data_IF_945675748648
#
_entry.id   IF_945675748648
#
_cell.length_a   1.000
_cell.length_b   1.000
_cell.length_c   1.000
_cell.angle_alpha   90.00
_cell.angle_beta   90.00
_cell.angle_gamma   90.00
#
_symmetry.space_group_name_H-M   'P 1'
#
loop_
_entity.id
_entity.type
_entity.pdbx_description
1 polymer ?
#
# COMPACT_ATOMS: atom_id res chain seq x y z
N UNK A 1 28.36 -58.51 7.31
CA UNK A 1 27.95 -57.43 6.25
C UNK A 1 26.77 -57.36 6.15
N UNK A 2 26.10 -57.11 7.20
CA UNK A 2 24.35 -56.53 7.61
C UNK A 2 24.04 -55.97 5.79
N UNK A 3 23.60 -56.18 4.80
CA UNK A 3 22.95 -55.46 3.77
C UNK A 3 21.56 -54.86 4.10
N UNK A 4 21.28 -53.54 4.25
CA UNK A 4 20.55 -52.53 4.66
C UNK A 4 19.46 -52.78 3.46
N UNK A 5 18.61 -53.40 3.29
CA UNK A 5 17.72 -53.71 2.67
C UNK A 5 16.87 -52.22 3.09
N UNK A 6 17.29 -51.27 2.04
CA UNK A 6 16.24 -50.16 1.93
C UNK A 6 15.06 -50.48 1.25
N UNK A 7 14.09 -50.91 2.24
CA UNK A 7 13.02 -50.20 1.60
C UNK A 7 11.94 -49.39 1.07
N UNK A 8 12.65 -49.64 -1.01
CA UNK A 8 12.65 -48.72 -1.85
C UNK A 8 11.04 -48.83 -1.85
N UNK A 9 10.38 -48.00 -1.27
CA UNK A 9 8.99 -47.80 -1.60
C UNK A 9 8.67 -46.98 -3.20
N UNK A 10 8.45 -47.38 -3.89
CA UNK A 10 7.69 -46.69 -5.11
C UNK A 10 6.66 -45.49 -4.70
N UNK A 11 6.99 -45.11 -3.58
CA UNK A 11 5.59 -44.22 -3.41
C UNK A 11 5.12 -43.27 -4.58
N UNK A 12 6.13 -42.61 -5.46
CA UNK A 12 5.62 -41.80 -6.43
C UNK A 12 5.40 -42.54 -8.16
N UNK A 13 5.80 -43.73 -7.76
CA UNK A 13 5.56 -44.10 -8.62
C UNK A 13 6.88 -44.27 -10.20
N UNK A 14 6.09 -44.69 -10.98
CA UNK A 14 7.24 -44.47 -13.00
C UNK A 14 6.67 -43.37 -13.86
N UNK A 15 7.46 -42.12 -14.08
CA UNK A 15 7.44 -42.14 -15.15
C UNK A 15 8.25 -42.15 -16.16
N UNK A 16 7.27 -42.76 -17.14
CA UNK A 16 8.43 -43.30 -18.91
C UNK A 16 9.27 -44.60 -18.15
N UNK A 17 9.04 -45.41 -17.29
CA UNK A 17 10.22 -46.33 -16.89
C UNK A 17 10.97 -45.88 -15.84
N UNK A 18 10.79 -44.63 -15.62
CA UNK A 18 12.02 -44.17 -14.77
C UNK A 18 11.37 -44.15 -12.96
N UNK A 19 11.94 -44.19 -12.17
CA UNK A 19 11.46 -44.26 -10.60
C UNK A 19 11.92 -42.69 -9.99
N UNK A 20 10.61 -42.31 -9.48
CA UNK A 20 10.80 -40.87 -9.02
C UNK A 20 11.22 -41.07 -7.59
N UNK A 21 11.96 -40.58 -7.13
CA UNK A 21 13.06 -40.48 -5.78
C UNK A 21 12.77 -38.91 -4.95
N UNK A 22 12.25 -38.25 -4.08
CA UNK A 22 12.14 -37.58 -3.13
C UNK A 22 13.57 -37.39 -1.86
N UNK A 23 14.37 -37.14 -1.84
CA UNK A 23 15.30 -36.64 -0.93
C UNK A 23 15.60 -35.48 -0.20
N UNK A 24 16.34 -35.31 1.24
CA UNK A 24 16.36 -33.61 1.74
C UNK A 24 17.64 -33.41 1.37
N UNK A 25 18.26 -33.94 0.35
CA UNK A 25 20.19 -33.88 0.50
C UNK A 25 20.33 -32.59 -0.70
N UNK A 26 19.10 -31.44 -1.00
CA UNK A 26 19.37 -30.61 -2.13
C UNK A 26 19.98 -28.96 -1.44
N UNK A 27 20.81 -29.14 -0.49
CA UNK A 27 21.67 -28.40 0.36
C UNK A 27 21.10 -27.33 0.79
N UNK A 28 21.19 -26.00 0.77
CA UNK A 28 20.56 -24.49 1.57
C UNK A 28 19.95 -24.21 -0.26
N UNK A 29 18.69 -24.24 0.12
CA UNK A 29 18.00 -23.92 -0.95
C UNK A 29 16.77 -22.87 -0.20
N UNK A 30 16.22 -21.67 -0.84
CA UNK A 30 15.75 -21.03 -1.02
C UNK A 30 14.59 -20.83 -1.94
N UNK A 31 13.07 -20.53 -1.78
CA UNK A 31 12.13 -19.77 -2.62
C UNK A 31 12.09 -18.72 -3.55
N UNK A 32 12.93 -17.79 -2.33
CA UNK A 32 12.71 -16.59 -2.75
C UNK A 32 14.00 -15.89 -2.77
N UNK A 33 14.87 -16.13 -3.64
CA UNK A 33 15.40 -15.72 -4.49
C UNK A 33 15.66 -14.47 -5.26
N UNK A 34 14.70 -14.76 -5.56
CA UNK A 34 14.12 -12.94 -6.20
C UNK A 34 14.51 -11.79 -5.48
N UNK A 35 14.17 -12.10 -4.18
CA UNK A 35 13.91 -10.83 -3.03
C UNK A 35 15.20 -10.10 -2.96
N UNK A 36 16.38 -10.37 -3.53
CA UNK A 36 17.34 -9.59 -4.20
C UNK A 36 16.90 -8.27 -4.73
N UNK A 37 16.12 -8.20 -5.51
CA UNK A 37 15.57 -6.98 -6.14
C UNK A 37 14.99 -6.24 -4.75
N UNK A 38 14.60 -6.54 -4.03
CA UNK A 38 13.98 -5.67 -2.88
C UNK A 38 15.26 -5.22 -1.98
N UNK A 39 16.21 -5.85 -1.74
CA UNK A 39 17.24 -5.60 -1.36
C UNK A 39 18.25 -4.11 -2.23
N UNK A 40 17.99 -4.70 -3.70
CA UNK A 40 18.68 -3.74 -4.73
C UNK A 40 17.92 -2.35 -5.02
N UNK A 41 16.77 -2.16 -4.34
CA UNK A 41 15.49 -0.87 -4.42
C UNK A 41 15.62 -0.69 -3.14
N UNK A 42 15.79 -1.11 -2.11
CA UNK A 42 16.24 -0.55 -0.73
C UNK A 42 17.46 0.14 -0.62
N UNK A 43 18.50 -0.39 -1.50
CA UNK A 43 19.69 0.66 -1.47
C UNK A 43 19.70 1.63 -2.40
N UNK A 44 19.07 1.49 -3.73
CA UNK A 44 18.48 2.94 -4.19
C UNK A 44 18.07 4.29 -3.63
N UNK A 45 16.57 3.70 -2.96
CA UNK A 45 15.46 4.54 -2.47
C UNK A 45 16.25 4.76 -0.28
N UNK A 46 16.92 4.26 -0.14
CA UNK A 46 17.10 4.05 1.40
C UNK A 46 16.36 3.75 2.08
N UNK A 47 15.22 3.25 1.81
CA UNK A 47 13.87 2.99 2.37
C UNK A 47 13.75 2.33 3.93
N UNK A 48 14.75 1.13 4.07
CA UNK A 48 14.87 0.40 5.56
C UNK A 48 15.49 1.90 6.53
N UNK A 49 16.57 2.22 5.76
CA UNK A 49 17.62 3.09 6.91
C UNK A 49 16.73 4.01 7.43
N UNK A 50 16.01 4.71 6.37
CA UNK A 50 15.13 6.00 6.61
C UNK A 50 14.15 6.11 7.49
N UNK A 51 13.17 4.32 7.54
CA UNK A 51 11.91 3.97 8.20
C UNK A 51 13.20 3.78 9.58
N UNK A 52 14.01 3.38 9.57
CA UNK A 52 14.44 2.95 10.95
C UNK A 52 14.71 4.41 11.99
N UNK A 53 15.27 4.89 11.51
CA UNK A 53 15.58 6.37 11.99
C UNK A 53 14.54 7.03 12.48
N UNK A 54 13.15 6.71 12.40
CA UNK A 54 12.10 7.25 12.95
C UNK A 54 11.90 6.38 14.27
N UNK A 55 12.95 5.22 14.79
CA UNK A 55 12.57 4.60 15.92
C UNK A 55 13.61 5.23 17.10
N UNK A 56 12.86 5.01 18.30
CA UNK A 56 13.86 5.31 19.17
C UNK A 56 14.46 3.85 19.99
N UNK A 57 15.80 3.72 20.01
CA UNK A 57 15.70 2.42 20.49
C UNK A 57 16.63 2.26 21.50
N UNK A 58 16.39 2.10 22.95
CA UNK A 58 16.68 2.09 24.64
C UNK A 58 17.02 0.95 24.81
N UNK A 59 17.56 0.34 24.13
CA UNK A 59 17.86 -1.00 24.21
C UNK A 59 19.35 -0.76 24.95
N UNK A 60 19.98 -1.88 26.01
CA UNK A 60 21.59 -1.94 25.78
C UNK A 60 22.47 -1.82 24.80
N UNK A 61 23.20 -1.77 24.28
CA UNK A 61 23.74 -1.62 22.81
C UNK A 61 24.66 -2.93 22.76
N UNK A 62 25.34 -3.43 24.42
CA UNK A 62 26.22 -4.45 24.17
C UNK A 62 25.09 -5.94 23.73
N UNK A 63 23.93 -5.88 24.05
CA UNK A 63 22.87 -6.98 24.49
C UNK A 63 21.72 -6.74 22.82
N UNK A 64 22.20 -5.81 21.89
CA UNK A 64 21.45 -5.61 20.68
C UNK A 64 22.62 -7.07 19.66
N UNK A 65 21.65 -7.94 19.41
CA UNK A 65 21.78 -9.06 18.45
C UNK A 65 21.42 -8.35 17.42
N UNK A 66 20.25 -7.98 17.16
CA UNK A 66 19.25 -7.43 15.69
C UNK A 66 18.94 -5.74 16.05
N UNK A 67 19.64 -5.17 14.89
CA UNK A 67 19.60 -3.65 15.42
C UNK A 67 18.22 -3.67 14.98
N UNK A 68 17.47 -2.10 15.09
CA UNK A 68 16.29 -1.75 14.47
C UNK A 68 16.02 -1.85 13.11
N UNK A 69 17.15 -1.20 12.06
CA UNK A 69 17.20 -1.69 10.63
C UNK A 69 16.90 -2.65 10.33
N UNK A 70 17.86 -4.07 10.93
CA UNK A 70 17.18 -5.34 10.27
C UNK A 70 15.90 -5.73 10.95
N UNK A 71 15.25 -5.52 11.76
CA UNK A 71 14.47 -5.93 12.48
C UNK A 71 13.44 -5.49 11.43
N UNK A 72 13.37 -3.93 11.15
CA UNK A 72 12.46 -3.27 10.10
C UNK A 72 12.25 -3.93 8.48
N UNK A 73 14.10 -3.82 8.29
CA UNK A 73 14.41 -4.64 6.73
C UNK A 73 13.29 -6.02 6.87
N UNK A 74 13.37 -6.88 7.91
CA UNK A 74 13.51 -7.97 7.84
C UNK A 74 11.72 -7.94 8.18
N UNK A 75 11.10 -7.65 8.53
CA UNK A 75 9.48 -7.63 8.02
C UNK A 75 9.07 -7.03 6.88
N UNK A 76 9.35 -5.91 6.39
CA UNK A 76 9.56 -5.50 5.43
C UNK A 76 9.73 -5.99 3.73
N UNK A 77 10.56 -7.19 3.97
CA UNK A 77 10.89 -7.80 2.85
C UNK A 77 10.03 -9.04 2.95
N UNK A 78 9.60 -9.82 4.09
CA UNK A 78 8.85 -10.59 4.30
C UNK A 78 7.12 -9.93 4.08
N UNK A 79 6.82 -9.26 4.20
CA UNK A 79 5.82 -8.87 4.18
C UNK A 79 5.73 -8.65 1.89
N UNK A 80 6.74 -8.14 1.52
CA UNK A 80 6.95 -8.04 0.50
C UNK A 80 6.63 -9.40 -0.25
N UNK A 81 7.69 -10.36 0.14
CA UNK A 81 7.87 -11.54 -0.12
C UNK A 81 6.48 -12.61 -0.22
N UNK A 82 5.29 -11.75 1.00
CA UNK A 82 4.00 -12.48 1.13
C UNK A 82 4.14 -13.49 2.52
N UNK A 83 4.85 -12.72 3.16
CA UNK A 83 4.94 -13.45 4.54
C UNK A 83 4.38 -12.40 5.46
N UNK A 84 3.27 -12.87 6.07
CA UNK A 84 1.92 -12.27 6.68
C UNK A 84 2.45 -12.14 8.27
N UNK A 85 2.70 -13.11 8.79
CA UNK A 85 2.27 -13.39 10.19
C UNK A 85 3.90 -13.58 10.89
N UNK A 86 4.00 -12.85 11.91
CA UNK A 86 5.23 -13.03 13.07
C UNK A 86 5.50 -14.40 13.10
N UNK A 87 4.84 -15.60 13.08
CA UNK A 87 5.16 -17.04 13.04
C UNK A 87 6.22 -17.39 12.13
N UNK A 88 5.99 -16.86 10.65
CA UNK A 88 6.64 -17.26 9.79
C UNK A 88 8.17 -16.72 10.05
N UNK A 89 8.51 -15.97 10.67
CA UNK A 89 9.83 -15.47 11.14
C UNK A 89 10.52 -16.68 12.24
N UNK A 90 9.95 -17.61 12.65
CA UNK A 90 10.82 -18.59 13.31
C UNK A 90 11.16 -19.48 12.37
N UNK A 91 10.45 -19.79 10.81
CA UNK A 91 11.45 -20.25 9.88
C UNK A 91 12.19 -19.18 9.18
N UNK A 92 11.67 -18.11 8.77
CA UNK A 92 12.46 -17.85 7.73
C UNK A 92 14.03 -16.87 8.39
N UNK A 93 14.06 -17.22 9.64
CA UNK A 93 15.78 -16.85 10.55
C UNK A 93 16.26 -17.84 10.36
N UNK A 94 16.18 -19.10 9.14
CA UNK A 94 16.76 -19.66 8.94
C UNK A 94 16.93 -20.09 7.77
N UNK A 95 16.85 -19.07 6.43
CA UNK A 95 16.58 -19.09 5.27
C UNK A 95 17.84 -18.04 4.90
N UNK A 96 18.83 -18.79 4.22
CA UNK A 96 19.30 -17.62 4.03
C UNK A 96 19.22 -16.74 2.69
N UNK A 97 18.15 -16.08 2.29
CA UNK A 97 18.37 -15.06 1.48
C UNK A 97 17.59 -14.27 2.38
N UNK A 98 17.02 -14.40 3.37
CA UNK A 98 16.38 -13.43 4.61
C UNK A 98 17.35 -13.08 5.22
N UNK A 99 19.07 -13.78 5.66
CA UNK A 99 19.90 -13.09 5.94
C UNK A 99 20.78 -12.47 5.22
N UNK A 100 20.79 -12.38 3.57
CA UNK A 100 21.21 -11.31 2.80
C UNK A 100 20.42 -10.16 2.64
N UNK A 101 19.49 -10.43 2.72
CA UNK A 101 18.39 -9.35 2.92
C UNK A 101 18.03 -8.14 4.12
N UNK A 102 18.61 -9.36 5.44
CA UNK A 102 18.92 -8.30 6.18
C UNK A 102 20.22 -7.39 6.41
N UNK A 103 21.28 -8.13 5.72
CA UNK A 103 22.82 -7.69 5.35
C UNK A 103 23.56 -8.58 6.60
N UNK A 104 23.24 -9.75 6.79
CA UNK A 104 24.03 -10.24 8.48
C UNK A 104 23.93 -11.74 7.90
N UNK A 105 24.72 -12.37 7.82
CA UNK A 105 24.81 -13.85 8.06
C UNK A 105 25.08 -14.67 9.18
N UNK A 106 25.54 -14.23 9.97
CA UNK A 106 25.86 -15.15 11.22
C UNK A 106 25.34 -13.81 12.52
N UNK A 107 25.25 -15.16 13.35
CA UNK A 107 24.62 -14.28 14.65
C UNK A 107 25.67 -14.05 15.31
N UNK A 108 25.63 -12.50 16.44
CA UNK A 108 27.06 -12.67 16.97
C UNK A 108 26.72 -13.62 18.21
N UNK A 109 26.06 -13.95 19.10
CA UNK A 109 25.86 -15.42 20.41
C UNK A 109 25.42 -16.13 19.35
N UNK A 110 26.16 -17.82 19.74
CA UNK A 110 26.12 -18.99 19.35
C UNK A 110 24.61 -19.54 19.25
N UNK A 111 23.74 -18.86 20.62
CA UNK A 111 22.62 -19.69 20.48
C UNK A 111 21.49 -18.90 19.74
N UNK A 112 22.02 -17.50 19.12
CA UNK A 112 20.96 -17.07 18.16
C UNK A 112 20.89 -17.30 16.59
N UNK A 113 19.87 -17.12 15.86
CA UNK A 113 19.98 -16.70 14.45
C UNK A 113 20.28 -15.68 13.23
N UNK A 114 21.15 -15.44 12.40
CA UNK A 114 21.60 -14.84 11.60
C UNK A 114 20.53 -13.62 11.89
N UNK A 115 19.03 -13.66 11.86
CA UNK A 115 17.68 -13.09 11.75
C UNK A 115 16.98 -12.96 12.98
N UNK A 116 16.08 -12.65 13.28
CA UNK A 116 15.13 -12.38 14.41
C UNK A 116 14.15 -13.36 14.26
N UNK A 117 13.87 -13.79 15.36
CA UNK A 117 12.67 -14.58 15.36
C UNK A 117 11.48 -13.99 15.72
N UNK A 118 10.17 -14.48 15.85
CA UNK A 118 8.96 -13.91 16.34
C UNK A 118 8.77 -13.12 17.32
N UNK A 119 9.25 -13.43 18.60
CA UNK A 119 9.52 -13.23 19.83
C UNK A 119 10.27 -11.43 20.18
N UNK A 120 11.54 -11.71 18.90
CA UNK A 120 12.46 -10.72 19.00
C UNK A 120 11.43 -9.06 18.08
N UNK A 121 10.67 -9.82 17.01
CA UNK A 121 9.84 -8.83 16.10
C UNK A 121 8.53 -8.30 16.66
N UNK A 122 8.20 -9.18 17.98
CA UNK A 122 6.77 -8.68 18.35
C UNK A 122 6.74 -7.77 19.59
N UNK A 123 8.07 -7.69 19.65
CA UNK A 123 8.86 -6.31 21.04
C UNK A 123 9.15 -5.22 20.10
N UNK A 124 9.09 -5.11 18.68
CA UNK A 124 8.95 -4.12 17.96
C UNK A 124 7.48 -3.70 17.87
N UNK A 125 7.15 -4.35 17.31
CA UNK A 125 5.74 -3.90 16.40
C UNK A 125 4.89 -3.95 17.78
N UNK A 126 4.77 -4.48 19.08
CA UNK A 126 4.30 -3.72 19.63
C UNK A 126 4.67 -2.75 20.71
N UNK A 127 5.45 -2.16 20.15
CA UNK A 127 6.08 -0.98 20.87
C UNK A 127 4.88 0.38 21.36
N UNK A 128 5.76 0.65 22.76
CA UNK A 128 4.81 1.30 23.21
C UNK A 128 5.46 3.15 23.61
N UNK A 129 4.02 4.32 23.70
CA UNK A 129 4.75 5.30 23.92
C UNK A 129 5.77 5.22 25.05
N UNK A 130 5.73 4.88 25.97
CA UNK A 130 6.66 4.64 27.15
C UNK A 130 7.60 3.13 27.30
N UNK A 131 8.89 3.52 27.52
CA UNK A 131 9.47 2.36 27.08
C UNK A 131 9.10 1.48 28.50
N UNK A 132 9.21 0.14 28.24
CA UNK A 132 9.15 -0.92 29.53
C UNK A 132 10.06 -1.48 29.66
N UNK A 133 10.35 -2.63 30.57
CA UNK A 133 11.43 -3.52 30.87
C UNK A 133 11.42 -4.34 29.74
N UNK A 134 10.46 -5.04 28.76
CA UNK A 134 10.60 -5.72 27.73
C UNK A 134 10.08 -5.19 26.62
N UNK A 135 9.39 -3.91 26.44
CA UNK A 135 9.47 -3.08 24.93
C UNK A 135 9.97 -1.54 25.47
N UNK A 136 11.50 -2.21 24.51
CA UNK A 136 12.56 -0.87 24.81
C UNK A 136 12.53 -0.17 23.36
N UNK A 137 11.67 -0.20 21.79
CA UNK A 137 11.85 0.31 20.97
C UNK A 137 10.91 1.09 20.65
N UNK A 138 10.78 2.27 20.62
CA UNK A 138 9.68 3.53 20.57
C UNK A 138 9.48 3.46 19.26
N UNK A 139 8.63 4.42 18.60
CA UNK A 139 8.85 4.87 17.43
C UNK A 139 7.84 6.49 17.18
N UNK A 140 8.07 7.26 16.32
CA UNK A 140 7.80 8.56 16.04
C UNK A 140 7.13 8.49 14.89
N UNK A 141 5.77 8.84 15.35
CA UNK A 141 4.58 8.62 14.28
C UNK A 141 4.91 9.72 13.42
N UNK A 142 4.62 11.09 13.91
CA UNK A 142 5.26 12.32 12.68
C UNK A 142 6.32 12.14 11.60
N UNK A 143 7.59 11.25 12.73
CA UNK A 143 8.34 11.29 11.59
C UNK A 143 8.38 10.38 10.67
N UNK A 144 7.37 9.46 10.88
CA UNK A 144 6.87 8.05 10.04
C UNK A 144 5.58 8.76 8.81
N UNK A 145 5.11 9.86 8.85
CA UNK A 145 4.27 10.20 8.40
C UNK A 145 4.95 11.48 7.26
N UNK A 146 5.83 12.21 7.90
CA UNK A 146 6.42 12.91 6.95
C UNK A 146 7.70 12.06 5.98
N UNK A 147 8.00 10.95 6.05
CA UNK A 147 8.41 10.02 5.14
C UNK A 147 8.47 9.51 4.44
N UNK A 148 6.35 9.32 4.18
CA UNK A 148 6.04 8.92 2.85
C UNK A 148 5.43 10.16 2.08
N UNK A 149 5.80 11.55 1.93
CA UNK A 149 5.74 12.79 1.52
C UNK A 149 6.88 12.61 0.65
N UNK A 150 8.16 12.22 1.96
CA UNK A 150 9.53 12.86 1.26
C UNK A 150 9.81 11.90 0.04
N UNK A 151 9.42 10.60 0.65
CA UNK A 151 9.69 9.25 -0.60
C UNK A 151 8.91 9.62 -1.88
N UNK A 152 7.68 10.69 -2.07
CA UNK A 152 6.88 10.80 -2.82
C UNK A 152 7.67 11.61 -3.87
N UNK A 153 8.08 12.99 -2.96
CA UNK A 153 8.95 14.28 -3.42
C UNK A 153 9.86 13.80 -4.48
N UNK A 154 10.47 12.61 -3.59
CA UNK A 154 11.85 12.25 -3.94
C UNK A 154 12.15 11.43 -5.66
N UNK A 155 11.04 10.60 -5.66
CA UNK A 155 10.11 9.39 -6.57
C UNK A 155 10.01 10.42 -7.58
N UNK A 156 9.56 11.61 -7.52
CA UNK A 156 9.29 12.45 -8.89
C UNK A 156 10.18 13.48 -9.29
N UNK A 157 11.36 14.07 -8.61
CA UNK A 157 12.39 14.50 -9.03
C UNK A 157 11.84 16.24 -9.08
N UNK A 158 11.13 16.45 -10.17
CA UNK A 158 10.91 17.92 -10.57
C UNK A 158 9.57 18.11 -10.37
N UNK A 159 9.22 19.14 -9.92
CA UNK A 159 7.83 20.12 -9.46
C UNK A 159 6.27 19.24 -11.15
N UNK A 160 6.17 19.08 -10.75
CA UNK A 160 4.56 19.04 -11.82
C UNK A 160 3.81 19.78 -11.74
N UNK A 161 3.29 20.35 -12.97
CA UNK A 161 2.29 21.22 -12.93
C UNK A 161 1.20 21.16 -11.82
N UNK A 162 0.42 19.97 -11.84
CA UNK A 162 -0.88 19.62 -11.12
C UNK A 162 0.24 18.10 -10.81
N UNK A 163 -0.53 18.00 -9.25
CA UNK A 163 -0.86 16.84 -9.00
C UNK A 163 -2.39 16.55 -8.51
N UNK A 164 -2.93 15.18 -8.54
CA UNK A 164 -4.33 14.85 -7.60
C UNK A 164 -3.80 13.43 -6.51
N UNK A 165 -4.68 14.64 -5.38
CA UNK A 165 -4.34 13.48 -3.88
C UNK A 165 -5.36 12.74 -3.46
N UNK A 166 -6.17 11.48 -4.34
CA UNK A 166 -7.00 10.69 -4.15
C UNK A 166 -6.80 10.09 -2.25
N UNK A 167 -8.39 10.91 -1.89
CA UNK A 167 -8.57 10.65 -0.55
C UNK A 167 -9.69 9.16 -0.30
N UNK A 168 -9.56 8.41 0.38
CA UNK A 168 -10.70 7.35 0.60
C UNK A 168 -10.63 6.70 2.12
N UNK A 169 -11.80 6.06 2.67
CA UNK A 169 -11.53 5.12 3.80
C UNK A 169 -12.55 4.04 3.72
N UNK A 170 -11.61 2.91 4.42
CA UNK A 170 -12.08 1.53 4.24
C UNK A 170 -12.34 1.10 4.98
N UNK A 171 -12.78 -0.12 5.36
CA UNK A 171 -12.50 -0.95 6.40
C UNK A 171 -11.70 -2.04 6.66
N UNK A 172 -11.22 -1.82 7.73
CA UNK A 172 -10.24 -3.45 7.84
C UNK A 172 -10.97 -3.94 9.36
N UNK A 173 -11.21 -5.40 8.93
CA UNK A 173 -12.16 -6.30 9.61
C UNK A 173 -11.67 -6.77 10.90
N UNK A 174 -12.90 -6.51 12.14
CA UNK A 174 -11.55 -7.22 13.42
C UNK A 174 -12.75 -8.54 13.85
N UNK A 175 -11.62 -9.32 14.25
CA UNK A 175 -12.14 -10.44 14.58
C UNK A 175 -12.21 -10.95 16.45
N UNK A 176 -11.59 -10.20 16.84
CA UNK A 176 -10.58 -9.73 18.31
C UNK A 176 -11.70 -8.40 19.23
N UNK A 177 -10.64 -8.50 20.43
CA UNK A 177 -11.15 -7.60 21.41
C UNK A 177 -10.54 -6.21 20.92
N UNK A 178 -9.93 -6.04 20.08
CA UNK A 178 -8.74 -5.04 19.78
C UNK A 178 -9.32 -3.71 20.50
N UNK A 179 -8.39 -2.73 20.80
CA UNK A 179 -8.36 -1.42 21.18
C UNK A 179 -9.25 -0.44 20.23
N UNK A 180 -9.92 0.24 20.18
CA UNK A 180 -10.86 1.08 19.36
C UNK A 180 -11.72 0.26 18.21
N UNK A 181 -11.92 -1.24 18.75
CA UNK A 181 -12.82 -1.62 17.59
C UNK A 181 -14.09 -0.94 18.02
N UNK A 182 -14.87 -0.85 17.01
CA UNK A 182 -16.61 -0.60 17.11
C UNK A 182 -17.35 -1.34 16.23
N UNK A 183 -18.44 -1.60 15.80
CA UNK A 183 -19.24 -1.91 14.88
C UNK A 183 -20.13 -0.52 14.00
N UNK A 184 -19.47 -1.16 12.65
CA UNK A 184 -20.10 -0.21 11.57
C UNK A 184 -20.88 -0.58 10.73
N UNK A 185 -22.24 -0.12 10.85
CA UNK A 185 -23.37 -0.13 10.19
C UNK A 185 -23.80 -0.19 8.36
N UNK A 186 -22.47 0.55 8.06
CA UNK A 186 -22.17 0.49 6.80
C UNK A 186 -21.78 -1.12 6.46
N UNK A 187 -20.66 -1.22 6.52
CA UNK A 187 -19.74 -2.77 6.84
C UNK A 187 -20.42 -3.82 7.35
N UNK A 188 -21.60 -3.67 8.21
CA UNK A 188 -21.94 -5.03 9.05
C UNK A 188 -21.27 -5.49 9.72
N UNK A 189 -20.07 -5.03 10.51
CA UNK A 189 -19.04 -5.66 11.37
C UNK A 189 -18.40 -5.03 12.36
N UNK A 190 -17.39 -5.16 12.94
CA UNK A 190 -16.67 -4.73 13.83
C UNK A 190 -15.43 -4.60 13.01
N UNK A 191 -14.96 -3.15 12.75
CA UNK A 191 -13.72 -2.59 11.83
C UNK A 191 -13.14 -1.47 12.34
N UNK A 192 -11.54 -1.66 11.85
CA UNK A 192 -10.72 0.10 11.92
C UNK A 192 -11.67 0.80 10.60
N UNK A 193 -11.56 1.58 10.21
CA UNK A 193 -11.64 2.61 9.11
C UNK A 193 -10.51 3.34 8.92
N UNK A 194 -9.77 2.85 8.30
CA UNK A 194 -8.33 3.74 8.23
C UNK A 194 -8.57 4.50 6.68
N UNK A 195 -8.01 5.59 7.28
CA UNK A 195 -7.87 6.77 6.03
C UNK A 195 -6.72 6.51 5.26
N UNK A 196 -6.74 6.49 3.61
CA UNK A 196 -5.85 6.25 2.50
C UNK A 196 -5.63 7.59 2.40
N UNK A 197 -4.60 8.38 1.52
CA UNK A 197 -4.28 9.02 0.42
C UNK A 197 -2.78 9.15 -0.29
N UNK A 198 -3.53 9.11 -1.31
CA UNK A 198 -2.73 8.59 -2.38
C UNK A 198 -2.43 9.78 -4.14
N UNK A 199 -1.55 9.75 -4.50
CA UNK A 199 -1.08 10.38 -5.39
C UNK A 199 -0.68 9.86 -6.54
N UNK A 200 -1.37 9.45 -7.47
CA UNK A 200 -1.63 7.80 -8.62
C UNK A 200 -1.16 6.51 -7.24
N UNK A 201 0.30 5.98 -7.95
CA UNK A 201 0.41 5.14 -7.34
C UNK A 201 1.49 5.30 -5.93
N UNK A 202 1.63 6.64 -5.33
CA UNK A 202 1.90 6.94 -4.17
C UNK A 202 1.54 7.15 -3.40
N UNK A 203 1.50 6.22 -2.18
CA UNK A 203 0.85 5.86 -0.65
C UNK A 203 1.52 7.40 0.13
N UNK A 204 0.91 8.22 0.67
CA UNK A 204 1.36 9.53 1.21
C UNK A 204 0.75 9.52 2.72
N UNK A 205 -0.49 8.70 2.86
CA UNK A 205 -0.83 8.42 4.15
C UNK A 205 -1.70 7.06 3.91
N UNK A 206 -1.33 6.45 5.29
CA UNK A 206 -2.18 5.18 6.14
C UNK A 206 -2.46 5.24 7.02
N UNK A 207 -3.53 5.98 7.58
CA UNK A 207 -3.86 6.00 9.21
C UNK A 207 -5.05 5.42 9.51
N UNK A 208 -4.79 4.44 11.12
CA UNK A 208 -5.58 3.89 11.56
C UNK A 208 -6.70 4.21 12.14
N UNK A 209 -7.50 4.40 12.00
CA UNK A 209 -8.47 4.98 13.20
C UNK A 209 -9.81 4.13 13.22
N UNK A 210 -10.69 4.37 14.49
CA UNK A 210 -11.62 3.41 15.11
C UNK A 210 -12.98 4.00 14.00
N UNK A 211 -13.84 3.03 13.89
CA UNK A 211 -15.00 2.80 12.81
C UNK A 211 -15.95 3.77 13.56
N UNK A 212 -15.85 4.03 14.56
CA UNK A 212 -16.94 4.72 14.93
C UNK A 212 -17.34 6.41 14.52
N UNK A 213 -16.45 7.30 13.74
CA UNK A 213 -15.80 8.29 13.33
C UNK A 213 -16.70 8.86 11.93
N UNK A 214 -16.99 9.76 11.13
CA UNK A 214 -17.20 10.20 10.29
C UNK A 214 -16.01 9.89 8.98
N UNK A 215 -16.39 9.53 7.96
CA UNK A 215 -15.42 8.92 6.70
C UNK A 215 -14.24 9.95 6.74
N UNK A 216 -14.56 11.60 6.63
CA UNK A 216 -13.74 12.16 6.38
C UNK A 216 -12.74 13.15 7.74
N UNK A 217 -13.41 12.48 8.89
CA UNK A 217 -12.80 12.56 10.07
C UNK A 217 -11.72 12.71 10.15
N UNK A 218 -10.60 13.84 10.39
CA UNK A 218 -8.83 14.06 10.70
C UNK A 218 -8.60 14.35 9.43
N UNK A 219 -9.50 14.31 7.87
CA UNK A 219 -8.85 14.61 6.64
C UNK A 219 -8.12 15.85 6.35
N UNK A 220 -9.25 16.96 6.95
CA UNK A 220 -8.55 18.41 6.32
C UNK A 220 -6.94 18.29 7.41
N UNK A 221 -6.94 17.55 8.72
CA UNK A 221 -5.39 17.55 9.40
C UNK A 221 -4.57 16.70 8.30
N UNK A 222 -4.73 15.95 7.98
CA UNK A 222 -4.27 14.84 7.29
C UNK A 222 -3.78 15.78 5.83
N UNK A 223 -4.42 16.17 5.07
CA UNK A 223 -4.74 17.40 3.90
C UNK A 223 -3.63 18.61 3.98
N UNK A 224 -3.68 19.12 5.12
CA UNK A 224 -3.13 20.04 5.56
C UNK A 224 -1.63 19.52 5.77
N UNK A 225 -1.49 18.69 6.31
CA UNK A 225 -0.14 17.97 6.62
C UNK A 225 0.63 17.68 5.55
N UNK A 226 0.51 17.20 4.95
CA UNK A 226 0.48 16.52 3.25
C UNK A 226 0.72 18.19 2.33
N UNK A 227 0.07 18.99 1.91
CA UNK A 227 -0.29 19.97 1.41
C UNK A 227 1.08 21.03 1.94
N UNK A 228 1.23 21.23 2.77
CA UNK A 228 1.54 21.97 3.76
C UNK A 228 3.69 21.48 3.24
N UNK A 229 3.90 20.07 2.95
CA UNK A 229 5.20 19.74 3.05
C UNK A 229 5.24 19.56 1.47
N UNK A 230 4.24 18.94 0.60
CA UNK A 230 4.62 19.28 -0.92
C UNK A 230 4.66 21.03 -1.80
N UNK A 231 3.84 21.68 -0.77
CA UNK A 231 4.48 23.17 -1.10
C UNK A 231 5.74 24.14 -0.40
N UNK A 232 6.31 23.44 0.69
CA UNK A 232 7.40 23.56 0.77
C UNK A 232 8.47 23.37 -0.22
N UNK A 233 8.59 22.28 -0.67
CA UNK A 233 9.25 21.91 -1.66
C UNK A 233 8.84 22.51 -3.42
N UNK A 234 7.14 21.77 -3.58
CA UNK A 234 6.95 21.97 -4.58
C UNK A 234 5.38 23.73 -5.00
N UNK A 235 6.34 25.20 -4.55
CA UNK A 235 5.31 25.65 -4.30
C UNK A 235 4.26 26.35 -5.26
N UNK A 236 4.50 26.10 -6.68
CA UNK A 236 3.54 26.62 -7.62
C UNK A 236 2.85 25.32 -8.04
N UNK A 237 3.04 24.46 -7.81
CA UNK A 237 2.53 23.14 -7.88
C UNK A 237 0.81 22.93 -7.75
N UNK A 238 -0.13 22.89 -8.79
CA UNK A 238 -1.43 23.22 -8.36
C UNK A 238 -1.93 21.62 -7.61
N UNK A 239 -2.94 21.43 -6.90
CA UNK A 239 -3.34 20.17 -5.94
C UNK A 239 -4.55 20.45 -6.11
N UNK A 240 -5.05 19.01 -6.40
CA UNK A 240 -6.69 18.71 -6.81
C UNK A 240 -6.66 17.46 -5.71
N UNK A 241 -7.60 17.85 -4.63
CA UNK A 241 -7.91 16.55 -4.49
C UNK A 241 -9.44 16.02 -4.55
N UNK A 242 -9.41 14.70 -4.71
CA UNK A 242 -10.17 13.53 -5.26
C UNK A 242 -10.72 12.67 -3.91
N UNK A 243 -11.82 12.70 -3.72
CA UNK A 243 -12.72 11.40 -2.79
C UNK A 243 -14.16 11.60 -3.71
N UNK A 244 -14.69 10.21 -2.69
CA UNK A 244 -15.67 9.99 -2.84
C UNK A 244 -16.89 10.63 -1.83
N UNK A 245 -18.42 10.83 -1.88
CA UNK A 245 -19.23 10.94 -1.13
C UNK A 245 -19.26 11.87 0.37
N UNK A 246 -18.23 10.45 1.09
CA UNK A 246 -17.57 10.33 2.20
C UNK A 246 -16.78 11.70 2.66
N UNK A 247 -16.24 12.26 2.08
CA UNK A 247 -15.66 13.50 2.40
C UNK A 247 -16.40 15.03 1.81
N UNK A 248 -17.34 14.87 0.88
CA UNK A 248 -18.18 16.20 0.95
C UNK A 248 -18.52 16.76 2.15
N UNK A 249 -17.44 17.05 3.02
CA UNK A 249 -18.06 18.06 4.13
C UNK A 249 -17.41 19.40 4.28
N UNK A 250 -18.10 20.37 4.64
CA UNK A 250 -18.04 21.79 4.56
C UNK A 250 -16.73 21.61 5.16
N UNK A 251 -16.36 21.37 5.82
CA UNK A 251 -14.95 21.79 6.73
C UNK A 251 -14.06 21.26 5.80
N UNK A 252 -13.94 20.36 5.01
CA UNK A 252 -12.90 19.97 4.13
C UNK A 252 -12.88 20.57 2.92
N UNK A 253 -14.12 21.20 2.20
CA UNK A 253 -14.22 21.70 0.87
C UNK A 253 -13.58 23.39 1.36
N UNK A 254 -14.67 24.33 2.85
CA UNK A 254 -14.15 25.57 3.30
C UNK A 254 -12.41 25.58 3.50
N UNK A 255 -11.95 24.39 4.01
CA UNK A 255 -10.38 24.47 4.45
C UNK A 255 -9.68 24.47 2.98
N UNK A 256 -9.96 23.49 1.65
CA UNK A 256 -9.56 23.60 0.45
C UNK A 256 -9.89 25.15 -0.84
N UNK A 257 -11.06 25.49 -0.47
CA UNK A 257 -11.43 27.10 -0.71
C UNK A 257 -10.34 27.85 -0.54
N UNK A 258 -9.93 27.81 1.15
CA UNK A 258 -9.22 28.84 1.76
C UNK A 258 -7.73 28.56 1.68
N UNK A 259 -6.97 27.37 1.10
CA UNK A 259 -5.84 26.96 1.32
C UNK A 259 -5.27 27.12 -0.24
N UNK A 260 -6.38 27.34 -1.24
CA UNK A 260 -5.99 27.38 -2.86
C UNK A 260 -5.72 26.33 -3.35
N UNK A 261 -6.70 25.34 -2.81
CA UNK A 261 -6.79 23.61 -3.28
C UNK A 261 -7.65 23.43 -3.72
N UNK A 262 -7.90 23.00 -5.19
CA UNK A 262 -8.76 22.59 -5.98
C UNK A 262 -9.14 20.80 -5.46
N UNK A 263 -10.94 20.71 -5.57
CA UNK A 263 -11.34 19.64 -5.13
C UNK A 263 -12.72 18.63 -6.14
N UNK A 264 -12.46 17.75 -6.02
CA UNK A 264 -13.85 17.13 -6.46
C UNK A 264 -13.94 16.04 -5.89
N UNK A 265 -15.37 16.43 -5.56
CA UNK A 265 -16.24 15.31 -4.31
C UNK A 265 -17.06 14.61 -5.03
N UNK A 266 -17.74 13.10 -4.89
CA UNK A 266 -19.02 12.98 -4.83
C UNK A 266 -19.61 13.38 -3.53
N UNK A 267 -20.71 13.21 -3.87
CA UNK A 267 -22.15 13.98 -3.31
C UNK A 267 -23.01 13.19 -3.39
N UNK A 268 -23.68 12.66 -2.03
CA UNK A 268 -24.66 11.81 -1.54
C UNK A 268 -26.11 12.40 -2.43
N UNK A 269 -26.58 11.41 -2.79
CA UNK A 269 -27.89 11.87 -3.70
C UNK A 269 -29.11 12.38 -2.33
N UNK A 270 -30.36 13.50 -2.48
CA UNK A 270 -31.06 13.65 -2.21
C UNK A 270 -32.42 14.16 -2.57
N UNK A 271 -33.37 14.39 -2.30
CA UNK A 271 -34.42 14.33 -2.95
C UNK A 271 -34.19 16.02 -4.02
N UNK A 272 -33.70 16.78 -3.15
CA UNK A 272 -33.42 18.05 -3.94
C UNK A 272 -32.80 17.99 -4.94
N UNK A 273 -31.46 17.63 -5.05
CA UNK A 273 -30.81 17.27 -5.97
C UNK A 273 -31.31 16.88 -6.98
N UNK A 274 -32.19 15.41 -6.44
CA UNK A 274 -32.77 14.60 -7.57
C UNK A 274 -34.07 15.22 -8.42
N UNK A 275 -34.45 16.37 -7.81
CA UNK A 275 -35.44 17.35 -8.69
C UNK A 275 -34.67 18.31 -9.26
N UNK A 276 -33.58 18.84 -8.98
CA UNK A 276 -32.98 19.78 -9.64
C UNK A 276 -32.54 19.03 -11.78
N UNK A 277 -32.52 17.98 -11.60
CA UNK A 277 -32.26 17.00 -12.70
C UNK A 277 -33.54 16.19 -13.27
N UNK A 278 -34.54 16.61 -12.68
CA UNK A 278 -35.87 15.67 -13.11
C UNK A 278 -36.27 15.87 -14.68
N UNK A 279 -35.96 17.12 -15.20
CA UNK A 279 -36.23 16.96 -16.83
C UNK A 279 -34.91 16.47 -17.65
N UNK A 280 -33.71 16.23 -17.27
CA UNK A 280 -32.37 15.08 -17.67
C UNK A 280 -32.95 13.83 -17.72
N UNK A 281 -33.38 13.47 -16.43
CA UNK A 281 -33.58 12.00 -15.96
C UNK A 281 -34.83 11.37 -16.89
N UNK A 282 -35.68 12.50 -17.01
CA UNK A 282 -36.64 12.11 -18.11
C UNK A 282 -36.12 11.28 -19.20
N UNK A 283 -35.42 12.89 -20.15
CA UNK A 283 -34.63 12.40 -21.26
C UNK A 283 -34.10 11.14 -21.45
N UNK A 284 -33.11 10.99 -20.17
CA UNK A 284 -32.16 9.91 -20.55
C UNK A 284 -33.29 8.69 -20.22
N UNK A 285 -34.50 8.33 -19.86
CA UNK A 285 -35.30 7.50 -19.80
C UNK A 285 -36.27 7.05 -21.26
N UNK A 286 -36.43 8.21 -21.86
CA UNK A 286 -36.81 8.04 -22.81
C UNK A 286 -36.13 8.00 -23.90
N UNK A 287 -34.81 7.82 -23.81
CA UNK A 287 -33.96 7.78 -24.76
C UNK A 287 -33.45 5.72 -24.51
N UNK A 288 -33.20 5.72 -22.94
CA UNK A 288 -33.17 4.16 -23.11
C UNK A 288 -34.60 3.25 -22.82
N UNK A 289 -35.23 3.77 -22.76
CA UNK A 289 -36.48 2.88 -22.82
C UNK A 289 -36.83 1.92 -24.07
N UNK A 290 -36.80 2.32 -24.97
CA UNK A 290 -36.82 2.10 -26.53
C UNK A 290 -35.86 1.22 -27.00
N UNK A 291 -34.70 1.46 -26.59
CA UNK A 291 -33.23 1.00 -27.21
C UNK A 291 -32.65 0.32 -26.02
N UNK A 292 -33.14 -0.14 -25.07
CA UNK A 292 -32.54 -0.85 -23.86
C UNK A 292 -30.87 -0.64 -23.66
N UNK A 293 -30.76 0.57 -23.99
CA UNK A 293 -29.55 0.33 -23.43
C UNK A 293 -29.57 2.05 -22.90
N UNK A 294 -28.33 1.60 -21.77
CA UNK A 294 -27.88 2.81 -20.67
C UNK A 294 -27.87 4.52 -21.14
N UNK A 295 -28.60 5.52 -20.81
CA UNK A 295 -28.84 6.79 -21.32
C UNK A 295 -28.09 7.50 -20.49
N UNK A 296 -27.39 8.86 -20.73
CA UNK A 296 -26.83 9.94 -19.64
C UNK A 296 -27.22 11.03 -20.30
N UNK A 297 -27.29 11.70 -19.63
CA UNK A 297 -27.18 13.15 -19.78
C UNK A 297 -26.61 14.28 -18.44
N UNK A 298 -26.27 15.06 -18.92
CA UNK A 298 -24.89 15.66 -17.60
C UNK A 298 -26.16 17.06 -17.30
N UNK A 299 -26.04 17.50 -15.90
CA UNK A 299 -26.07 19.23 -15.47
C UNK A 299 -25.51 19.79 -15.38
N UNK A 300 -24.88 21.01 -14.91
CA UNK A 300 -23.95 22.04 -14.35
C UNK A 300 -24.97 22.80 -13.61
N UNK A 301 -25.15 23.25 -12.37
CA UNK A 301 -26.10 24.02 -11.97
C UNK A 301 -24.51 24.59 -10.27
N UNK A 302 -25.43 25.17 -9.83
CA UNK A 302 -24.91 26.15 -8.15
C UNK A 302 -26.11 24.93 -7.35
N UNK A 303 -25.22 24.92 -6.25
CA UNK A 303 -25.87 24.01 -5.38
C UNK A 303 -25.59 24.60 -3.60
N UNK A 304 -26.67 24.95 -2.62
CA UNK A 304 -26.23 24.68 -1.56
C UNK A 304 -27.17 23.51 -0.68
N UNK A 305 -26.70 22.85 0.41
CA UNK A 305 -27.24 22.16 1.90
C UNK A 305 -28.18 23.64 2.53
N UNK A 306 -29.39 22.73 3.02
CA UNK A 306 -30.24 24.12 3.77
C UNK A 306 -29.08 25.02 4.56
N UNK A 307 -28.49 24.15 5.77
CA UNK A 307 -27.81 24.95 6.85
C UNK A 307 -26.25 24.28 6.89
N UNK A 308 -25.74 23.37 6.05
CA UNK A 308 -24.34 22.63 6.48
C UNK A 308 -23.26 23.39 5.69
N UNK A 309 -23.71 23.84 4.56
CA UNK A 309 -22.77 24.78 3.91
C UNK A 309 -22.83 26.12 4.35
N UNK A 310 -21.49 26.70 4.01
CA UNK A 310 -21.60 28.44 4.31
C UNK A 310 -21.62 29.01 2.80
N UNK A 311 -21.80 28.23 1.52
CA UNK A 311 -21.99 28.76 0.08
C UNK A 311 -22.36 27.82 -0.65
N UNK A 312 -23.08 28.50 -2.07
CA UNK A 312 -23.07 27.64 -3.01
C UNK A 312 -21.95 27.12 -3.34
N UNK A 313 -21.71 25.83 -4.13
CA UNK A 313 -20.96 25.37 -4.92
C UNK A 313 -21.15 24.94 -6.32
N UNK A 314 -20.17 24.84 -7.28
CA UNK A 314 -21.11 24.01 -8.21
C UNK A 314 -20.82 22.41 -7.82
N UNK A 315 -22.34 21.79 -8.52
CA UNK A 315 -22.51 20.57 -8.84
C UNK A 315 -22.32 20.29 -10.25
N UNK A 316 -22.23 19.02 -10.68
CA UNK A 316 -22.53 18.13 -11.57
C UNK A 316 -23.24 16.89 -11.79
N UNK A 317 -24.26 17.02 -12.14
CA UNK A 317 -25.03 15.98 -11.92
C UNK A 317 -24.66 14.75 -13.23
N UNK A 318 -24.89 13.70 -13.20
CA UNK A 318 -25.21 12.65 -14.12
C UNK A 318 -26.55 11.95 -13.65
N UNK A 319 -27.73 11.98 -14.59
CA UNK A 319 -28.50 11.50 -15.04
C UNK A 319 -28.60 10.46 -16.00
N UNK A 320 -28.59 8.99 -14.90
CA UNK A 320 -28.23 8.53 -16.27
C UNK A 320 -29.73 7.12 -15.79
N UNK A 321 -30.21 7.03 -16.57
CA UNK A 321 -31.08 5.29 -17.06
C UNK A 321 -30.85 4.34 -17.56
N UNK A 322 -30.73 3.16 -16.60
CA UNK A 322 -29.98 1.77 -16.67
C UNK A 322 -30.73 0.84 -15.96
N UNK A 323 -31.19 -0.34 -16.34
CA UNK A 323 -31.15 -1.49 -15.80
C UNK A 323 -33.16 -1.17 -15.90
N UNK A 324 -33.72 0.17 -16.93
CA UNK A 324 -34.76 0.18 -16.16
C UNK A 324 -35.24 1.02 -15.13
N UNK A 325 -34.27 1.47 -14.61
CA UNK A 325 -34.61 2.55 -13.57
C UNK A 325 -33.22 3.78 -13.49
N UNK A 326 -33.59 4.50 -12.84
CA UNK A 326 -32.92 5.88 -12.79
C UNK A 326 -31.73 6.10 -11.72
N UNK A 327 -30.77 6.17 -12.18
CA UNK A 327 -29.08 6.27 -11.22
C UNK A 327 -28.30 7.19 -11.38
N UNK A 328 -29.28 8.62 -10.48
CA UNK A 328 -28.36 9.64 -10.39
C UNK A 328 -27.49 9.48 -9.21
N UNK A 329 -26.18 10.40 -10.06
CA UNK A 329 -24.95 10.63 -9.21
C UNK A 329 -24.75 12.10 -9.51
N UNK A 330 -23.98 12.24 -8.42
CA UNK A 330 -23.16 13.49 -8.60
C UNK A 330 -22.09 13.92 -7.57
N UNK A 331 -21.57 14.59 -8.11
CA UNK A 331 -20.52 15.74 -7.86
C UNK A 331 -20.09 17.23 -7.40
N UNK A 332 -19.41 17.32 -6.19
CA UNK A 332 -19.22 18.74 -6.06
C UNK A 332 -17.65 19.14 -6.65
N UNK A 333 -17.43 20.61 -6.95
CA UNK A 333 -15.89 20.87 -7.08
C UNK A 333 -15.87 22.19 -7.14
N UNK A 334 -14.76 22.86 -6.65
CA UNK A 334 -14.20 24.07 -6.75
C UNK A 334 -14.17 24.66 -8.34
N UNK A 335 -13.79 23.30 -8.72
CA UNK A 335 -13.41 24.12 -10.55
C UNK A 335 -14.55 24.51 -11.19
N UNK A 336 -14.35 25.96 -12.06
CA UNK A 336 -14.97 26.81 -12.30
C UNK A 336 -15.66 25.57 -14.02
N UNK A 337 -16.43 26.04 -14.50
CA UNK A 337 -17.41 25.71 -15.49
C UNK A 337 -16.36 26.14 -16.50
N UNK A 338 -15.62 27.20 -16.58
CA UNK A 338 -14.70 27.97 -18.18
C UNK A 338 -13.58 26.85 -18.07
N UNK A 339 -13.29 26.35 -16.98
CA UNK A 339 -11.88 25.33 -17.02
C UNK A 339 -11.99 24.27 -17.45
N UNK A 340 -13.13 23.32 -16.86
CA UNK A 340 -13.32 22.60 -17.05
C UNK A 340 -15.07 21.98 -17.28
N UNK A 341 -15.44 21.44 -18.55
CA UNK A 341 -16.54 20.91 -18.90
C UNK A 341 -17.24 20.01 -18.03
N UNK A 342 -18.45 19.82 -17.49
CA UNK A 342 -18.96 19.28 -16.32
C UNK A 342 -18.31 17.55 -16.84
N UNK A 343 -19.12 17.22 -18.11
CA UNK A 343 -18.90 15.46 -18.41
C UNK A 343 -17.51 15.35 -18.38
N UNK A 344 -17.00 16.14 -18.90
CA UNK A 344 -15.22 15.49 -18.93
C UNK A 344 -14.81 15.60 -17.52
N UNK A 345 -15.23 16.57 -16.49
CA UNK A 345 -14.81 16.83 -14.95
C UNK A 345 -15.63 15.29 -14.23
N UNK A 346 -16.99 14.98 -14.82
CA UNK A 346 -17.41 13.71 -14.06
C UNK A 346 -16.72 12.48 -14.60
N UNK A 347 -16.64 12.36 -16.39
CA UNK A 347 -16.35 11.08 -16.49
C UNK A 347 -14.82 10.52 -16.77
N UNK A 348 -13.95 12.00 -17.14
CA UNK A 348 -12.48 11.77 -16.85
C UNK A 348 -11.42 11.73 -15.35
N UNK A 349 -12.18 13.02 -14.89
CA UNK A 349 -11.44 13.46 -13.71
C UNK A 349 -12.27 12.52 -12.41
N UNK A 350 -13.40 12.63 -12.07
CA UNK A 350 -13.97 12.07 -11.27
C UNK A 350 -13.79 10.41 -11.44
N UNK A 351 -14.16 9.76 -12.38
CA UNK A 351 -13.99 8.13 -12.19
C UNK A 351 -12.99 7.31 -12.37
N UNK A 352 -12.05 8.52 -12.85
CA UNK A 352 -10.68 7.59 -12.59
C UNK A 352 -10.10 7.40 -10.89
N UNK A 353 -11.08 7.85 -9.70
CA UNK A 353 -10.97 7.66 -8.67
C UNK A 353 -10.77 6.21 -8.34
N UNK A 354 -11.24 5.39 -9.51
CA UNK A 354 -11.48 3.76 -8.98
C UNK A 354 -10.07 3.26 -9.06
N UNK A 355 -8.87 4.01 -9.56
CA UNK A 355 -7.41 3.48 -9.50
C UNK A 355 -6.94 3.45 -7.93
N UNK A 356 -7.22 4.53 -7.32
CA UNK A 356 -6.89 4.44 -6.03
C UNK A 356 -7.32 2.96 -5.13
N UNK A 357 -8.85 2.37 -5.38
CA UNK A 357 -9.82 1.15 -4.83
C UNK A 357 -8.68 0.15 -4.91
N UNK A 358 -8.18 0.30 -6.19
CA UNK A 358 -7.15 -0.72 -6.36
C UNK A 358 -6.23 -0.96 -6.25
N UNK A 359 -5.52 0.32 -5.62
CA UNK A 359 -4.62 0.52 -4.78
C UNK A 359 -4.45 0.21 -3.60
N UNK A 360 -5.41 0.78 -2.83
CA UNK A 360 -5.95 -0.04 -1.47
C UNK A 360 -6.03 -1.77 -1.75
N UNK A 361 -6.81 -1.99 -2.17
CA UNK A 361 -6.91 -3.56 -2.69
C UNK A 361 -5.41 -4.37 -2.77
N UNK A 362 -4.31 -3.68 -3.41
CA UNK A 362 -3.13 -4.32 -3.64
C UNK A 362 -2.44 -3.92 -1.83
N UNK A 363 -2.66 -3.26 -1.30
CA UNK A 363 -2.14 -3.08 -0.17
C UNK A 363 -2.47 -4.31 1.24
N UNK A 364 -3.87 -4.23 0.77
CA UNK A 364 -4.87 -4.96 2.20
C UNK A 364 -4.48 -6.84 1.28
N UNK A 365 -4.85 -7.21 0.33
CA UNK A 365 -4.62 -8.20 -0.55
C UNK A 365 -3.50 -9.18 -0.26
N UNK A 366 -2.68 -7.70 -1.23
CA UNK A 366 -0.96 -8.43 -1.52
C UNK A 366 -0.10 -8.18 -0.35
N UNK A 367 -0.59 -7.49 0.53
CA UNK A 367 0.75 -7.03 1.64
C UNK A 367 0.00 -7.04 2.75
N UNK A 368 -1.51 -7.78 3.27
CA UNK A 368 -1.97 -8.08 4.14
C UNK A 368 -1.82 -6.20 5.74
N UNK A 369 -2.09 -5.23 4.75
CA UNK A 369 -2.36 -4.05 4.76
C UNK A 369 -3.52 -4.21 6.06
N UNK A 370 -4.83 -5.21 5.96
CA UNK A 370 -5.81 -5.14 6.87
C UNK A 370 -5.45 -6.41 8.10
N UNK A 371 -4.05 -6.59 7.97
CA UNK A 371 -3.91 -7.48 9.27
C UNK A 371 -3.54 -6.62 10.46
N UNK A 372 -4.82 -6.43 11.33
CA UNK A 372 -4.38 -5.89 12.45
C UNK A 372 -4.90 -6.23 13.69
N UNK A 373 -4.50 -7.60 14.16
CA UNK A 373 -4.27 -8.46 14.68
C UNK A 373 -4.06 -8.13 16.33
N UNK A 374 -3.35 -7.51 16.68
CA UNK A 374 -2.44 -6.75 17.68
C UNK A 374 -3.66 -6.10 18.60
N UNK A 375 -3.49 -6.41 19.78
CA UNK A 375 -4.52 -5.52 20.93
C UNK A 375 -4.65 -4.26 21.34
N UNK A 376 -3.52 -3.73 20.51
CA UNK A 376 -3.50 -2.24 20.84
C UNK A 376 -3.66 -1.44 19.30
N UNK A 377 -4.43 -0.71 19.20
CA UNK A 377 -4.50 0.36 18.13
C UNK A 377 -3.06 1.10 17.78
N UNK A 378 -2.31 1.16 18.16
CA UNK A 378 -0.39 1.72 18.21
C UNK A 378 0.32 0.63 17.54
N UNK A 379 0.10 -0.66 17.74
CA UNK A 379 0.61 -1.84 17.50
C UNK A 379 -0.23 -2.38 15.76
N UNK A 380 -1.25 -1.80 15.97
CA UNK A 380 -2.36 -2.23 14.76
C UNK A 380 -1.16 -0.61 13.44
N UNK A 381 -1.40 0.02 13.92
CA UNK A 381 -0.80 1.17 13.31
C UNK A 381 0.28 1.33 12.68
N UNK A 382 1.41 0.68 13.16
CA UNK A 382 2.66 0.05 13.08
C UNK A 382 2.61 -1.16 12.21
N UNK A 383 1.94 -1.77 11.72
CA UNK A 383 1.87 -2.99 11.26
C UNK A 383 1.25 -2.22 9.88
N UNK A 384 0.42 -1.41 10.14
CA UNK A 384 -0.13 -1.19 8.51
C UNK A 384 0.64 -0.13 7.90
N UNK A 385 1.89 0.94 8.56
CA UNK A 385 2.91 1.31 7.99
C UNK A 385 4.12 0.46 7.40
N UNK A 386 3.92 -0.72 8.60
CA UNK A 386 5.34 -1.69 7.47
C UNK A 386 4.31 -2.38 6.70
N UNK A 387 3.56 -2.68 6.04
CA UNK A 387 2.87 -3.20 4.85
C UNK A 387 3.10 -1.91 3.53
N UNK A 388 2.47 -0.78 4.29
CA UNK A 388 2.34 1.16 3.34
C UNK A 388 4.49 0.88 3.06
N UNK A 389 5.33 0.50 3.63
CA UNK A 389 6.60 0.52 3.47
C UNK A 389 6.91 -0.56 2.13
N UNK A 390 6.57 -1.61 2.66
CA UNK A 390 6.26 -2.50 1.54
C UNK A 390 5.67 -2.42 0.08
N UNK A 391 4.72 -2.31 0.68
CA UNK A 391 3.97 -1.47 -0.69
C UNK A 391 4.66 -0.61 -1.69
N UNK A 392 5.27 0.75 -0.40
CA UNK A 392 6.11 1.86 -1.38
C UNK A 392 7.78 0.93 -2.31
N UNK A 393 8.51 0.17 -1.65
CA UNK A 393 9.34 -0.63 -2.13
C UNK A 393 9.18 -1.44 -3.28
N UNK A 394 7.93 -1.90 -3.31
CA UNK A 394 7.64 -2.69 -4.98
C UNK A 394 7.02 -1.81 -5.88
N UNK A 395 6.46 -0.50 -5.28
CA UNK A 395 6.23 0.69 -6.38
C UNK A 395 7.67 1.12 -6.91
N UNK A 396 8.90 1.65 -6.15
CA UNK A 396 9.96 1.63 -6.46
C UNK A 396 10.29 0.51 -7.61
N UNK A 397 10.38 -1.01 -6.90
CA UNK A 397 10.78 -1.89 -8.11
C UNK A 397 10.05 -1.57 -9.40
N UNK A 398 8.94 -1.08 -9.35
CA UNK A 398 8.38 -1.12 -10.75
C UNK A 398 8.99 0.03 -11.07
N UNK A 399 8.88 1.47 -10.72
CA UNK A 399 9.26 2.61 -11.13
C UNK A 399 10.72 2.19 -11.69
N UNK A 400 11.58 2.02 -11.60
CA UNK A 400 12.86 2.01 -12.11
C UNK A 400 13.66 1.03 -12.25
N UNK A 401 13.01 -0.70 -11.63
CA UNK A 401 13.76 -1.76 -12.45
C UNK A 401 12.53 -1.97 -13.68
N UNK A 402 11.36 -2.07 -13.16
CA UNK A 402 10.72 -2.93 -14.47
C UNK A 402 10.03 -1.19 -15.06
N UNK A 403 10.07 -0.67 -15.45
CA UNK A 403 9.98 0.69 -16.34
C UNK A 403 10.05 0.26 -17.63
N UNK A 404 8.83 0.47 -18.54
CA UNK A 404 8.71 -0.40 -19.87
C UNK A 404 8.96 -1.74 -20.14
N UNK A 405 8.89 -2.82 -19.22
CA UNK A 405 8.44 -4.13 -19.48
C UNK A 405 7.21 -4.24 -19.07
N UNK A 406 6.78 -5.67 -19.25
CA UNK A 406 5.67 -6.10 -19.18
C UNK A 406 5.17 -6.19 -17.53
N UNK A 407 5.84 -6.03 -16.91
CA UNK A 407 5.48 -6.09 -15.04
C UNK A 407 5.43 -4.83 -14.88
N UNK A 408 5.62 -3.41 -15.61
CA UNK A 408 5.50 -2.02 -15.99
C UNK A 408 4.31 -1.33 -14.49
N UNK A 409 3.21 -2.38 -14.87
CA UNK A 409 1.44 -2.28 -14.64
C UNK A 409 1.54 -3.53 -13.63
N UNK A 410 2.31 -4.31 -13.22
CA UNK A 410 1.89 -5.31 -12.60
C UNK A 410 1.50 -5.07 -11.23
N UNK A 411 0.12 -5.90 -11.00
CA UNK A 411 0.20 -5.68 -9.01
C UNK A 411 1.48 -6.09 -8.19
N UNK A 412 1.16 -5.87 -7.08
CA UNK A 412 2.26 -6.56 -6.05
C UNK A 412 2.61 -7.69 -5.71
N UNK A 413 1.31 -8.57 -6.07
CA UNK A 413 1.07 -9.52 -5.83
C UNK A 413 1.71 -10.37 -7.18
N UNK A 414 1.82 -9.91 -8.50
CA UNK A 414 2.13 -10.30 -9.99
C UNK A 414 3.13 -10.07 -9.42
N UNK A 415 4.15 -9.27 -9.64
CA UNK A 415 5.98 -8.94 -8.86
C UNK A 415 6.17 -10.11 -8.41
N UNK A 416 5.51 -10.07 -6.73
CA UNK A 416 5.93 -11.38 -6.42
C UNK A 416 6.28 -12.70 -6.68
N UNK A 417 5.12 -12.77 -7.01
CA UNK A 417 4.82 -14.30 -7.64
C UNK A 417 5.64 -14.93 -8.91
N UNK A 418 5.92 -13.95 -9.88
CA UNK A 418 7.06 -13.88 -11.13
C UNK A 418 8.25 -13.78 -11.02
N UNK A 419 8.75 -12.28 -9.76
CA UNK A 419 9.80 -11.74 -10.06
C UNK A 419 10.55 -12.20 -8.73
N UNK A 420 9.60 -12.21 -7.67
CA UNK A 420 10.29 -12.46 -6.53
C UNK A 420 10.51 -14.22 -5.74
N UNK A 421 9.61 -14.64 -6.09
CA UNK A 421 9.83 -16.60 -5.41
C UNK A 421 10.31 -16.83 -6.62
N UNK A 422 11.75 -17.00 -6.63
CA UNK A 422 12.54 -17.77 -7.69
C UNK A 422 12.54 -18.63 -6.53
N UNK A 423 13.51 -20.44 -6.77
CA UNK A 423 14.04 -20.89 -6.40
C UNK A 423 15.35 -20.93 -6.91
N UNK A 424 16.20 -20.35 -5.80
CA UNK A 424 17.49 -20.95 -5.80
C UNK A 424 18.49 -21.92 -4.63
N UNK A 425 19.83 -22.50 -5.45
CA UNK A 425 20.63 -23.09 -4.24
C UNK A 425 21.38 -22.10 -3.80
N UNK A 426 21.71 -22.18 -2.71
CA UNK A 426 22.59 -20.77 -1.90
C UNK A 426 24.06 -21.46 -1.72
N UNK A 427 24.86 -21.05 -2.38
CA UNK A 427 26.71 -21.73 -2.00
C UNK A 427 27.25 -20.52 -0.80
N UNK A 428 27.59 -20.55 0.17
CA UNK A 428 28.36 -19.35 1.01
C UNK A 428 29.99 -19.58 0.47
N UNK A 429 30.74 -19.00 0.57
CA UNK A 429 32.22 -19.58 0.90
C UNK A 429 33.19 -17.81 1.16
N UNK A 430 34.10 -18.08 1.67
CA UNK A 430 34.74 -17.21 2.41
C UNK A 430 34.52 -15.66 1.75
N UNK A 431 34.29 -15.71 0.33
CA UNK A 431 34.49 -14.47 -0.27
C UNK A 431 32.89 -13.96 -0.99
N UNK A 432 32.42 -15.07 -1.46
CA UNK A 432 31.14 -15.30 -2.12
C UNK A 432 29.74 -15.54 -1.47
N UNK A 433 29.01 -15.05 -2.25
CA UNK A 433 27.31 -15.95 -1.44
C UNK A 433 26.57 -15.68 -2.77
N UNK A 434 26.70 -16.81 -3.59
CA UNK A 434 25.93 -17.43 -4.84
C UNK A 434 24.40 -18.04 -4.94
N UNK A 435 23.94 -16.93 -5.62
CA UNK A 435 22.59 -17.83 -5.42
C UNK A 435 22.12 -18.06 -6.87
N UNK A 436 22.18 -19.60 -7.00
CA UNK A 436 22.18 -20.32 -8.43
C UNK A 436 20.52 -20.41 -8.55
N UNK A 437 20.22 -19.57 -9.21
CA UNK A 437 18.61 -19.67 -9.23
C UNK A 437 18.14 -20.35 -10.31
N UNK A 438 17.00 -20.71 -10.75
CA UNK A 438 16.71 -21.63 -11.54
C UNK A 438 16.15 -21.18 -12.96
N UNK A 439 17.33 -21.64 -13.77
CA UNK A 439 17.64 -21.43 -15.14
C UNK A 439 16.47 -21.76 -16.15
N UNK A 440 15.28 -22.00 -15.74
CA UNK A 440 14.31 -22.36 -16.43
C UNK A 440 12.48 -20.97 -16.21
N UNK A 441 13.37 -19.77 -15.25
CA UNK A 441 12.43 -19.18 -15.12
C UNK A 441 12.40 -18.42 -16.09
N UNK A 442 10.84 -18.21 -16.87
CA UNK A 442 10.59 -17.57 -17.80
C UNK A 442 11.06 -15.87 -17.80
N UNK A 443 11.25 -15.35 -16.52
CA UNK A 443 11.37 -13.73 -16.55
C UNK A 443 12.71 -13.48 -15.80
N UNK A 444 13.50 -14.13 -16.48
CA UNK A 444 15.08 -14.32 -15.75
C UNK A 444 15.54 -12.68 -16.55
N UNK A 445 14.96 -12.53 -17.91
CA UNK A 445 15.62 -11.05 -18.48
C UNK A 445 15.11 -9.72 -17.74
N UNK A 446 14.09 -9.79 -17.55
CA UNK A 446 13.44 -8.68 -16.85
C UNK A 446 13.80 -8.82 -15.40
N UNK A 447 14.25 -9.97 -14.97
CA UNK A 447 15.08 -9.73 -13.69
C UNK A 447 16.50 -8.98 -13.29
N UNK A 448 17.01 -9.39 -14.61
CA UNK A 448 18.26 -8.71 -14.99
C UNK A 448 18.57 -7.68 -15.32
N UNK A 449 17.29 -6.81 -16.35
CA UNK A 449 17.10 -5.59 -16.50
C UNK A 449 16.93 -4.75 -15.49
N UNK A 450 15.67 -5.67 -14.28
CA UNK A 450 15.18 -4.65 -13.06
C UNK A 450 16.90 -4.71 -12.57
N UNK A 451 17.81 -5.52 -11.96
CA UNK A 451 18.89 -5.35 -10.83
C UNK A 451 20.23 -4.28 -11.68
N UNK A 452 20.14 -4.58 -13.31
CA UNK A 452 21.23 -3.50 -14.20
C UNK A 452 20.40 -2.24 -13.86
N UNK A 453 19.14 -1.67 -13.83
CA UNK A 453 18.94 -0.27 -13.94
C UNK A 453 18.61 0.15 -12.15
N UNK A 454 18.82 -0.75 -11.31
CA UNK A 454 18.62 -0.61 -9.76
C UNK A 454 20.34 -0.25 -9.59
N UNK A 455 20.90 -0.74 -10.25
CA UNK A 455 22.61 -0.33 -9.50
C UNK A 455 22.92 0.60 -10.18
N UNK A 456 22.40 1.38 -11.78
CA UNK A 456 22.44 2.83 -12.26
C UNK A 456 21.59 3.59 -11.19
N UNK A 457 20.59 3.47 -10.77
CA UNK A 457 19.95 4.64 -10.17
C UNK A 457 20.46 4.74 -8.42
N UNK A 458 21.51 3.61 -8.10
CA UNK A 458 22.11 3.89 -6.79
C UNK A 458 23.49 4.63 -6.99
N UNK A 459 24.07 4.69 -8.65
CA UNK A 459 25.25 5.53 -8.67
C UNK A 459 24.84 6.72 -8.62
N UNK A 460 23.74 7.48 -8.97
CA UNK A 460 23.39 8.88 -9.19
C UNK A 460 22.83 9.69 -8.20
N UNK A 461 23.55 10.51 -7.59
CA UNK A 461 23.75 11.24 -6.32
C UNK A 461 22.09 11.66 -6.84
N UNK A 462 21.10 11.83 -5.59
CA UNK A 462 19.84 12.61 -6.18
C UNK A 462 20.00 14.67 -5.72
#
# INVERSE_FOLDING_TARGET
MQTECSTDCDLFGRVEGRRVRAEFDGGAITSDAGGLLLKATDRAIGLVARFAACFDDRRAPELIEHSVAALIGQRVFAIALGYEDLNDHDELRHDPVMAVLAGKLKAKRADCAPVAGKSTLNRLELSREVATRYKKIGHDGAAIEKLFVDLFLEARGAPPKQIILDLDATDDPLHGHQEGRFFHGYYDGYCYLPLYVFCGRHLLAAKLRPSNIDASAGAVEETARIVGQIRARWPKTRILLRADSGFAREALMAWCETNRVDFVFGLARNARLVAEIAAELSQAAAEACPTGKPARRYKDFRYATLDSWSRQRRVVAKAEWTGGEANPRFIVTSLSQAETEGRFLYEKVYCARGDMENRIKECQGDLFADRTSAATMRANQLRLWLASMAYLLLCAVRRIGLAHTQFAEATCGTIRLKLLKIGALVTVSARRIRFAMASACPYAQEWRLAVARLAQARASPA
#
